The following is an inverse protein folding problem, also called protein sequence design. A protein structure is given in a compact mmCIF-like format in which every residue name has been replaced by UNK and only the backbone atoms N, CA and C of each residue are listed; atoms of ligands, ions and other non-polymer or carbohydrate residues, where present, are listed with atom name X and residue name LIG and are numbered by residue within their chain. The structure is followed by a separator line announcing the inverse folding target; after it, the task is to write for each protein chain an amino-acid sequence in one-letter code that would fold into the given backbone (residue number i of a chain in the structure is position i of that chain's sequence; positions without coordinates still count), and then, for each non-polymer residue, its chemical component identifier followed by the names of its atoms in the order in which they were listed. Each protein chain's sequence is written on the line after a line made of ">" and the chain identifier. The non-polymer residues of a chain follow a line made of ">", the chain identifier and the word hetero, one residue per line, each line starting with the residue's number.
data_IF_001242343645
#
_entry.id   IF_001242343645
#
_cell.length_a   1.000
_cell.length_b   1.000
_cell.length_c   1.000
_cell.angle_alpha   90.00
_cell.angle_beta   90.00
_cell.angle_gamma   90.00
#
_symmetry.space_group_name_H-M   'P 1'
#
loop_
_entity.id
_entity.type
_entity.pdbx_description
1 polymer ?
#
# COMPACT_ATOMS: atom_id res chain seq x y z
N UNK A 1 0.32 29.63 0.31
CA UNK A 1 1.28 28.79 0.22
C UNK A 1 0.99 27.83 1.44
N UNK A 2 0.04 27.77 2.35
CA UNK A 2 -0.62 26.39 3.04
C UNK A 2 -1.50 25.78 2.43
N UNK A 3 -2.27 26.09 1.12
CA UNK A 3 -3.06 25.85 0.26
C UNK A 3 -2.36 24.98 -0.36
N UNK A 4 -1.00 25.11 -1.00
CA UNK A 4 -0.72 24.03 -2.24
C UNK A 4 0.01 23.12 -1.47
N UNK A 5 0.52 23.41 0.08
CA UNK A 5 1.49 22.26 0.86
C UNK A 5 0.59 21.32 1.36
N UNK A 6 -1.23 21.48 1.54
CA UNK A 6 -1.85 20.67 1.62
C UNK A 6 -2.27 20.10 0.55
N UNK A 7 -2.83 20.48 -0.75
CA UNK A 7 -2.71 19.95 -1.34
C UNK A 7 -1.48 18.68 -2.56
N UNK A 8 -0.51 19.51 -1.87
CA UNK A 8 0.90 18.39 -2.16
C UNK A 8 1.05 17.31 -1.01
N UNK A 9 0.93 17.42 0.09
CA UNK A 9 0.66 16.51 0.97
C UNK A 9 -0.50 15.63 1.03
N UNK A 10 -1.36 16.04 0.04
CA UNK A 10 -2.62 14.91 0.26
C UNK A 10 -2.33 13.63 -1.42
N UNK A 11 -1.77 14.74 -2.30
CA UNK A 11 -1.52 13.47 -3.59
C UNK A 11 -0.29 12.93 -3.59
N UNK A 12 0.53 13.09 -2.29
CA UNK A 12 1.57 12.34 -2.34
C UNK A 12 1.32 11.20 -1.47
N UNK A 13 -0.13 11.37 -0.65
CA UNK A 13 -0.43 10.41 0.30
C UNK A 13 -1.43 9.39 -0.67
N UNK A 14 -2.14 10.18 -1.30
CA UNK A 14 -2.84 9.36 -2.76
C UNK A 14 -1.38 8.38 -3.87
N UNK A 15 -0.70 9.10 -4.03
CA UNK A 15 0.31 8.18 -4.32
C UNK A 15 0.35 7.09 -3.71
N UNK A 16 1.20 7.11 -2.25
CA UNK A 16 1.45 6.13 -1.17
C UNK A 16 0.83 5.04 -1.57
N UNK A 17 -0.52 6.05 -1.08
CA UNK A 17 -1.83 4.71 -1.14
C UNK A 17 -2.22 3.65 -2.48
N UNK A 18 -1.98 4.49 -3.52
CA UNK A 18 -2.37 3.81 -4.68
C UNK A 18 -0.76 2.99 -4.96
N UNK A 19 0.34 3.33 -4.56
CA UNK A 19 1.11 2.44 -5.01
C UNK A 19 1.38 1.12 -4.09
N UNK A 20 1.30 1.16 -3.02
CA UNK A 20 0.45 0.34 -1.72
C UNK A 20 -1.04 -0.65 -2.86
N UNK A 21 -1.83 -0.36 -3.00
CA UNK A 21 -2.79 -0.62 -3.39
C UNK A 21 -2.36 -1.75 -4.57
N UNK A 22 -1.71 -1.39 -5.27
CA UNK A 22 -1.28 -1.48 -6.88
C UNK A 22 -0.07 -2.99 -6.66
N UNK A 23 0.75 -2.27 -6.04
CA UNK A 23 1.72 -2.95 -5.21
C UNK A 23 2.04 -4.57 -5.17
N UNK A 24 0.74 -4.41 -4.12
CA UNK A 24 0.22 -5.79 -3.26
C UNK A 24 -0.92 -6.45 -4.27
N UNK A 25 -1.62 -5.78 -5.16
CA UNK A 25 -2.35 -6.34 -6.10
C UNK A 25 -1.32 -7.55 -7.27
N UNK A 26 -0.37 -6.59 -7.66
CA UNK A 26 1.24 -7.32 -8.43
C UNK A 26 1.86 -8.13 -8.07
N UNK A 27 2.12 -7.90 -6.44
CA UNK A 27 2.52 -9.26 -5.51
C UNK A 27 1.33 -10.76 -5.70
N UNK A 28 -0.11 -9.90 -5.64
CA UNK A 28 -1.11 -11.46 -5.73
C UNK A 28 -0.94 -11.75 -6.89
N UNK A 29 -0.84 -11.25 -7.99
CA UNK A 29 -1.10 -11.79 -9.30
C UNK A 29 0.21 -12.37 -9.55
N UNK A 30 1.53 -11.53 -9.19
CA UNK A 30 2.84 -12.59 -9.46
C UNK A 30 2.98 -14.23 -8.86
N UNK A 31 2.22 -14.14 -7.59
CA UNK A 31 2.20 -15.19 -6.64
C UNK A 31 1.49 -16.43 -7.28
N UNK A 32 0.10 -15.55 -7.77
CA UNK A 32 -0.23 -17.06 -8.55
C UNK A 32 -0.12 -17.28 -9.92
N UNK A 33 0.67 -16.79 -10.60
CA UNK A 33 1.45 -16.83 -11.52
C UNK A 33 2.43 -18.08 -11.38
N UNK A 34 2.94 -17.61 -10.07
CA UNK A 34 3.76 -17.91 -9.96
C UNK A 34 4.13 -19.68 -9.21
N UNK A 35 2.38 -19.76 -8.82
CA UNK A 35 1.94 -20.70 -7.84
C UNK A 35 3.04 -22.26 -8.42
N UNK A 36 2.28 -22.16 -10.04
CA UNK A 36 2.83 -23.42 -10.32
C UNK A 36 4.26 -24.01 -10.35
N UNK A 37 5.28 -22.92 -10.44
CA UNK A 37 6.17 -22.96 -10.45
C UNK A 37 6.87 -23.17 -8.91
N UNK A 38 6.22 -23.17 -8.14
CA UNK A 38 6.42 -22.71 -6.63
C UNK A 38 6.10 -24.73 -5.80
N UNK A 39 4.91 -25.00 -6.39
CA UNK A 39 4.06 -26.46 -6.19
C UNK A 39 5.16 -27.48 -6.63
N UNK A 40 5.68 -27.48 -7.96
CA UNK A 40 6.46 -28.44 -8.22
C UNK A 40 8.19 -28.30 -7.65
N UNK A 41 8.71 -27.71 -7.20
CA UNK A 41 9.82 -27.38 -6.98
C UNK A 41 10.30 -27.32 -5.49
N UNK A 42 9.75 -27.06 -4.52
CA UNK A 42 9.82 -26.59 -3.14
C UNK A 42 11.23 -27.33 -2.72
N UNK A 43 11.09 -28.66 -2.95
CA UNK A 43 12.10 -29.46 -2.81
C UNK A 43 13.83 -29.13 -3.51
N UNK A 44 13.84 -28.89 -4.70
CA UNK A 44 14.66 -28.70 -5.88
C UNK A 44 15.03 -26.90 -5.70
N UNK A 45 14.12 -26.42 -5.19
CA UNK A 45 13.91 -24.96 -5.80
C UNK A 45 15.17 -24.26 -4.62
N UNK A 46 15.52 -25.00 -3.35
CA UNK A 46 16.09 -24.48 -1.66
C UNK A 46 17.43 -24.63 -2.46
N UNK A 47 17.59 -25.51 -3.23
CA UNK A 47 19.28 -26.22 -3.59
C UNK A 47 19.79 -24.75 -5.23
N UNK A 48 18.19 -24.95 -6.18
CA UNK A 48 18.46 -24.24 -7.31
C UNK A 48 18.32 -22.32 -7.42
N UNK A 49 17.51 -22.29 -6.38
CA UNK A 49 17.46 -20.64 -5.97
C UNK A 49 18.62 -19.57 -5.31
N UNK A 50 19.73 -20.53 -4.69
CA UNK A 50 20.53 -19.77 -4.26
C UNK A 50 22.07 -20.21 -4.83
N UNK A 51 22.40 -19.12 -5.74
CA UNK A 51 23.59 -18.74 -6.54
C UNK A 51 24.68 -19.46 -5.76
N UNK A 52 25.66 -20.43 -6.69
CA UNK A 52 27.05 -21.46 -6.20
C UNK A 52 27.58 -20.16 -5.60
N UNK A 53 28.08 -19.16 -5.35
CA UNK A 53 28.57 -17.73 -4.70
C UNK A 53 28.34 -17.16 -3.42
N UNK A 54 26.55 -17.44 -3.31
CA UNK A 54 25.83 -17.33 -2.03
C UNK A 54 26.24 -18.40 -1.09
N UNK A 55 25.93 -20.13 -1.78
CA UNK A 55 26.59 -21.05 -1.30
C UNK A 55 27.45 -21.18 -0.27
N UNK A 56 28.67 -20.80 -0.97
CA UNK A 56 30.17 -20.47 -0.10
C UNK A 56 30.37 -19.63 1.30
N UNK A 57 29.06 -19.12 1.55
CA UNK A 57 29.30 -17.94 2.20
C UNK A 57 28.22 -18.78 3.36
N UNK A 58 27.33 -19.33 3.54
CA UNK A 58 26.66 -19.79 4.36
C UNK A 58 26.76 -20.61 5.17
N UNK A 59 27.20 -20.84 6.65
CA UNK A 59 27.28 -21.64 7.21
C UNK A 59 26.72 -23.07 7.14
N UNK A 60 26.86 -24.21 7.37
CA UNK A 60 25.64 -25.13 7.25
C UNK A 60 24.35 -25.17 8.03
N UNK A 61 24.99 -24.70 9.73
CA UNK A 61 23.84 -24.58 10.34
C UNK A 61 23.10 -23.41 10.02
N UNK A 62 23.10 -22.34 9.79
CA UNK A 62 22.36 -21.22 9.63
C UNK A 62 21.62 -21.50 7.97
N UNK A 63 22.03 -22.25 7.04
CA UNK A 63 21.68 -22.81 5.84
C UNK A 63 20.11 -24.10 6.71
N UNK A 64 20.40 -25.06 8.24
CA UNK A 64 19.65 -25.69 8.05
C UNK A 64 18.57 -24.94 8.99
N UNK A 65 19.23 -23.84 9.90
CA UNK A 65 17.86 -22.98 10.40
C UNK A 65 17.13 -22.33 9.42
N UNK A 66 17.40 -21.85 8.41
CA UNK A 66 16.68 -21.45 7.43
C UNK A 66 15.81 -22.23 6.60
N UNK A 67 16.62 -23.64 6.40
CA UNK A 67 15.66 -24.47 5.78
C UNK A 67 14.35 -24.81 6.95
N UNK A 68 15.01 -25.01 8.11
CA UNK A 68 13.71 -25.31 9.38
C UNK A 68 12.30 -24.46 9.07
N UNK A 69 13.07 -22.80 9.47
CA UNK A 69 11.83 -21.61 9.30
C UNK A 69 10.77 -21.60 7.88
N UNK A 70 11.97 -21.92 6.71
CA UNK A 70 11.07 -22.43 5.47
C UNK A 70 10.22 -23.35 5.38
N UNK A 71 10.56 -24.39 6.17
CA UNK A 71 9.53 -25.42 6.10
C UNK A 71 8.53 -25.84 7.09
N UNK A 72 8.89 -25.08 8.02
CA UNK A 72 7.84 -24.21 9.41
C UNK A 72 6.90 -23.39 8.50
N UNK A 73 6.70 -22.81 7.64
CA UNK A 73 6.27 -21.71 6.80
C UNK A 73 5.69 -22.67 5.81
N UNK A 74 5.58 -24.09 5.16
CA UNK A 74 5.01 -24.88 4.38
C UNK A 74 3.59 -24.93 4.75
N UNK A 75 3.09 -25.33 5.28
CA UNK A 75 1.90 -25.37 5.83
C UNK A 75 0.57 -24.15 5.35
N UNK A 76 1.77 -22.44 5.82
CA UNK A 76 0.79 -21.38 5.89
C UNK A 76 1.06 -20.85 4.18
N UNK A 77 2.06 -21.62 3.27
CA UNK A 77 2.03 -21.25 1.97
C UNK A 77 1.03 -22.43 1.26
N UNK A 78 0.85 -23.70 1.69
CA UNK A 78 -0.24 -24.69 1.55
C UNK A 78 -1.45 -23.62 1.72
N UNK A 79 -1.86 -23.23 2.49
CA UNK A 79 -3.27 -22.59 2.95
C UNK A 79 -3.34 -21.63 2.31
N UNK A 80 -2.30 -20.61 1.53
CA UNK A 80 -2.34 -19.17 1.15
C UNK A 80 -3.01 -19.70 -0.56
N UNK A 81 -2.46 -20.77 -0.68
CA UNK A 81 -2.75 -21.65 -2.20
C UNK A 81 -3.43 -22.24 -2.63
N UNK A 82 -4.79 -23.28 -0.99
CA UNK A 82 -5.76 -23.65 -1.37
C UNK A 82 -7.02 -22.24 -1.17
N UNK A 83 -6.50 -21.20 -0.61
CA UNK A 83 -7.18 -19.88 -1.29
C UNK A 83 -7.38 -19.21 -2.51
N UNK A 84 -6.35 -19.24 -2.96
CA UNK A 84 -5.69 -19.02 -4.56
C UNK A 84 -7.05 -19.17 -5.73
N UNK A 85 -7.56 -20.03 -5.69
CA UNK A 85 -8.62 -19.93 -6.70
C UNK A 85 -9.95 -19.10 -5.92
N UNK A 86 -10.40 -19.26 -4.94
CA UNK A 86 -11.14 -17.77 -4.26
C UNK A 86 -11.01 -16.73 -4.94
N UNK A 87 -9.36 -15.94 -4.23
CA UNK A 87 -8.95 -15.40 -4.43
C UNK A 87 -8.50 -14.76 -6.12
N UNK A 88 -8.47 -15.42 -7.26
CA UNK A 88 -8.16 -15.43 -8.71
C UNK A 88 -9.22 -14.49 -8.97
N UNK A 89 -10.54 -14.58 -8.52
CA UNK A 89 -11.91 -14.00 -9.40
C UNK A 89 -12.00 -12.72 -8.61
N UNK A 90 -11.64 -12.51 -7.46
CA UNK A 90 -12.43 -11.08 -6.59
C UNK A 90 -10.83 -10.31 -6.22
N UNK A 91 -9.93 -11.03 -6.39
CA UNK A 91 -8.39 -9.81 -6.14
C UNK A 91 -8.64 -8.70 -6.82
N UNK A 92 -8.80 -8.66 -8.40
CA UNK A 92 -8.88 -7.62 -8.73
C UNK A 92 -10.30 -6.46 -8.49
N UNK A 93 -10.75 -6.83 -8.23
CA UNK A 93 -12.65 -5.96 -7.50
C UNK A 93 -11.77 -5.51 -6.02
N UNK A 94 -11.39 -6.68 -5.73
CA UNK A 94 -11.26 -5.59 -4.15
C UNK A 94 -9.97 -4.44 -4.15
N UNK A 95 -9.02 -4.95 -4.74
CA UNK A 95 -8.27 -4.20 -5.20
C UNK A 95 -8.49 -2.76 -5.86
N UNK A 96 -9.38 -2.57 -6.48
CA UNK A 96 -10.34 -1.55 -7.15
C UNK A 96 -11.33 -1.17 -5.80
N UNK A 97 -12.17 -1.96 -5.14
CA UNK A 97 -12.77 -1.30 -4.08
C UNK A 97 -12.13 -0.72 -2.77
N UNK A 98 -11.19 -1.13 -1.98
CA UNK A 98 -10.37 -0.62 -1.29
C UNK A 98 -9.40 0.55 -1.77
N UNK A 99 -9.07 0.35 -3.01
CA UNK A 99 -8.05 1.80 -3.71
C UNK A 99 -9.25 2.88 -3.58
N UNK A 100 -10.28 2.68 -4.26
CA UNK A 100 -11.20 3.61 -4.69
C UNK A 100 -11.78 4.13 -3.37
N UNK A 101 -12.42 3.12 -2.03
CA UNK A 101 -12.65 3.74 -0.89
C UNK A 101 -11.28 4.69 -0.31
N UNK A 102 -10.15 4.33 -0.13
CA UNK A 102 -9.32 4.66 0.54
C UNK A 102 -8.64 6.36 -0.45
N UNK A 103 -8.98 6.57 -1.69
CA UNK A 103 -8.71 7.77 -2.42
C UNK A 103 -10.28 8.48 -2.29
N UNK A 104 -11.52 7.86 -1.63
CA UNK A 104 -12.37 8.56 -1.69
C UNK A 104 -12.41 9.21 -0.22
N UNK A 105 -11.74 8.58 0.73
CA UNK A 105 -11.38 8.98 1.97
C UNK A 105 -10.45 10.01 1.95
N UNK A 106 -9.17 9.75 1.27
CA UNK A 106 -8.18 10.72 1.02
C UNK A 106 -8.57 12.20 0.64
N UNK A 107 -9.42 12.25 -0.10
CA UNK A 107 -9.79 13.74 -1.11
C UNK A 107 -11.48 14.30 0.20
N UNK A 108 -11.84 13.35 0.77
CA UNK A 108 -12.93 13.83 1.57
C UNK A 108 -12.10 14.79 2.79
N UNK A 109 -10.95 14.07 3.08
CA UNK A 109 -9.98 14.80 4.26
C UNK A 109 -9.61 16.23 3.52
N UNK A 110 -8.80 15.89 2.26
CA UNK A 110 -8.36 17.09 1.44
C UNK A 110 -9.34 18.24 1.49
N UNK A 111 -10.11 17.98 0.94
CA UNK A 111 -11.66 18.75 0.79
C UNK A 111 -11.91 19.57 1.91
N UNK A 112 -11.96 18.68 3.08
CA UNK A 112 -13.12 19.03 4.80
C UNK A 112 -12.07 20.09 4.99
N UNK A 113 -10.39 19.62 4.95
CA UNK A 113 -8.91 20.78 5.02
C UNK A 113 -9.30 22.26 4.68
N UNK A 114 -9.48 21.74 2.99
CA UNK A 114 -9.87 23.69 2.74
C UNK A 114 -11.10 24.17 3.07
N UNK A 115 -12.27 23.09 3.01
CA UNK A 115 -13.29 23.86 3.68
C UNK A 115 -13.32 24.64 5.44
N UNK A 116 -12.11 24.31 6.39
CA UNK A 116 -12.16 24.59 7.46
C UNK A 116 -10.78 26.02 7.17
N UNK A 117 -9.90 25.90 6.94
CA UNK A 117 -9.07 26.74 6.26
C UNK A 117 -9.94 27.76 5.88
N UNK A 118 -10.83 27.81 5.19
CA UNK A 118 -11.58 29.12 4.18
C UNK A 118 -12.60 29.30 5.37
N UNK A 119 -13.45 28.46 6.33
CA UNK A 119 -14.24 28.78 7.07
C UNK A 119 -13.42 29.81 8.19
N UNK A 120 -12.29 29.11 9.00
CA UNK A 120 -11.39 30.30 9.26
C UNK A 120 -11.16 31.94 9.33
N UNK A 121 -10.19 31.24 7.92
CA UNK A 121 -10.45 32.80 7.24
C UNK A 121 -11.48 33.62 7.24
N UNK A 122 -12.73 33.16 6.98
CA UNK A 122 -13.86 34.00 6.80
C UNK A 122 -14.07 34.83 8.10
N UNK A 123 -14.26 34.24 9.32
CA UNK A 123 -14.38 34.45 10.65
C UNK A 123 -13.85 35.56 10.96
N UNK A 124 -12.13 35.46 10.44
CA UNK A 124 -10.67 36.15 11.37
C UNK A 124 -11.08 37.55 9.87
N UNK A 125 -11.90 37.38 9.22
CA UNK A 125 -12.23 38.75 8.03
C UNK A 125 -14.00 39.30 7.74
N UNK A 126 -14.53 39.22 9.52
CA UNK A 126 -15.43 39.82 10.09
C UNK A 126 -14.79 41.32 10.36
N UNK A 127 -14.24 42.03 10.35
CA UNK A 127 -14.07 43.42 10.43
C UNK A 127 -15.25 44.07 11.23
N UNK A 128 -15.09 44.85 12.67
CA UNK A 128 -16.40 45.65 12.21
C UNK A 128 -16.84 46.67 11.56
N UNK A 129 -17.71 47.01 11.99
CA UNK A 129 -18.83 48.06 11.11
C UNK A 129 -18.20 49.46 10.98
N UNK A 130 -18.82 50.17 10.02
CA UNK A 130 -18.16 51.08 9.36
C UNK A 130 -17.22 52.28 9.50
N UNK A 131 -16.10 52.46 8.92
CA UNK A 131 -15.53 54.09 9.28
C UNK A 131 -16.73 54.96 8.45
N UNK A 132 -17.71 55.33 9.07
CA UNK A 132 -18.58 56.49 9.26
C UNK A 132 -17.65 57.86 7.90
N UNK A 133 -17.91 58.16 7.05
CA UNK A 133 -17.38 59.28 6.24
C UNK A 133 -17.89 60.60 6.82
N UNK A 134 -16.82 61.18 7.73
CA UNK A 134 -16.93 62.42 8.51
C UNK A 134 -16.71 63.40 6.95
N UNK A 135 -17.36 64.14 6.22
CA UNK A 135 -17.38 65.33 5.36
C UNK A 135 -17.21 66.40 6.52
N UNK A 136 -16.09 66.78 6.64
CA UNK A 136 -15.78 68.36 7.02
C UNK A 136 -14.76 68.77 6.41
#
# INVERSE_FOLDING_TARGET
>A
MFYAISWFLSFMVLGLWSLTCWGLHALTVWAVTSAGALTGGASAANVALLPDWVRGWIPPELAREFGAMIASTGPIVQGALDAMPALAGTATVLAWAIWGLGTLVILALAVGAHLLIAFFKRRRSEPGLPQATVAR
#
